data_IF_436350554058
#
_entry.id   IF_436350554058
#
_cell.length_a   1.000
_cell.length_b   1.000
_cell.length_c   1.000
_cell.angle_alpha   90.00
_cell.angle_beta   90.00
_cell.angle_gamma   90.00
#
_symmetry.space_group_name_H-M   'P 1'
#
loop_
_entity.id
_entity.type
_entity.pdbx_description
1 polymer ?
#
# COMPACT_ATOMS: atom_id res chain seq x y z
N UNK A 1 -1.70 7.11 -7.39
CA UNK A 1 -0.67 6.04 -6.32
C UNK A 1 0.01 4.90 -7.54
N UNK A 2 1.49 4.79 -6.73
CA UNK A 2 1.77 3.48 -7.66
C UNK A 2 1.23 2.23 -7.16
N UNK A 3 1.30 1.19 -8.40
CA UNK A 3 1.22 -0.23 -8.18
C UNK A 3 1.77 -1.24 -7.31
N UNK A 4 1.26 -1.48 -6.35
CA UNK A 4 1.51 -2.37 -5.20
C UNK A 4 2.94 -3.64 -5.96
N UNK A 5 2.39 -4.00 -7.25
CA UNK A 5 3.42 -4.48 -7.89
C UNK A 5 4.34 -3.82 -8.45
N UNK A 6 4.75 -3.12 -8.23
CA UNK A 6 6.15 -1.95 -8.96
C UNK A 6 7.15 -2.68 -8.34
N UNK A 7 8.41 -2.97 -9.18
CA UNK A 7 9.76 -3.47 -9.05
C UNK A 7 10.30 -3.06 -9.00
N UNK A 8 11.77 -3.49 -8.17
CA UNK A 8 13.19 -2.55 -8.60
C UNK A 8 13.46 -2.22 -9.97
N UNK A 9 13.43 -2.85 -11.13
CA UNK A 9 13.50 -2.51 -12.78
C UNK A 9 12.40 -1.28 -12.52
N UNK A 10 11.25 -1.37 -12.48
CA UNK A 10 10.03 -0.28 -12.09
C UNK A 10 10.47 1.09 -11.54
N UNK A 11 11.22 1.09 -10.59
CA UNK A 11 11.52 2.16 -9.64
C UNK A 11 13.13 2.88 -10.43
N UNK A 12 13.50 2.19 -11.13
CA UNK A 12 14.61 2.69 -11.68
C UNK A 12 14.81 3.11 -13.38
N UNK A 13 13.45 2.83 -13.75
CA UNK A 13 13.06 3.35 -15.29
C UNK A 13 12.21 4.63 -14.96
N UNK A 14 11.31 4.46 -13.44
CA UNK A 14 10.84 5.98 -13.39
C UNK A 14 11.85 7.13 -12.58
N UNK A 15 12.82 6.66 -12.31
CA UNK A 15 14.16 7.56 -11.89
C UNK A 15 15.03 8.21 -13.07
N UNK A 16 15.56 7.03 -13.77
CA UNK A 16 15.89 7.97 -15.32
C UNK A 16 14.94 8.20 -16.14
N UNK A 17 13.56 8.04 -16.36
CA UNK A 17 12.63 8.88 -17.25
C UNK A 17 12.24 10.11 -16.45
N UNK A 18 12.26 10.54 -15.64
CA UNK A 18 12.79 11.84 -14.24
C UNK A 18 13.83 12.51 -14.72
N UNK A 19 15.18 12.00 -14.65
CA UNK A 19 16.30 12.53 -14.47
C UNK A 19 16.42 12.93 -16.65
N UNK A 20 16.07 12.38 -17.37
CA UNK A 20 15.63 12.69 -18.09
C UNK A 20 14.97 13.76 -19.18
N UNK A 21 14.04 14.07 -18.49
CA UNK A 21 13.40 15.07 -18.48
C UNK A 21 12.58 15.09 -19.17
N UNK A 22 12.30 13.92 -20.11
CA UNK A 22 11.10 13.62 -21.27
C UNK A 22 9.61 13.18 -20.33
N UNK A 23 9.16 14.19 -20.64
CA UNK A 23 7.52 14.34 -19.95
C UNK A 23 6.93 12.98 -20.14
N UNK A 24 6.96 12.80 -21.69
CA UNK A 24 6.00 11.78 -22.00
C UNK A 24 6.64 10.06 -21.96
N UNK A 25 7.67 10.15 -21.85
CA UNK A 25 8.90 8.45 -21.37
C UNK A 25 8.10 8.44 -19.91
N UNK A 26 8.21 9.53 -19.16
CA UNK A 26 7.77 9.80 -17.87
C UNK A 26 6.58 9.44 -17.21
N UNK A 27 5.60 9.95 -18.34
CA UNK A 27 4.12 9.03 -18.16
C UNK A 27 4.02 7.88 -18.76
N UNK A 28 4.34 7.53 -20.07
CA UNK A 28 4.20 5.94 -20.60
C UNK A 28 4.67 4.89 -19.22
N UNK A 29 5.54 5.29 -18.53
CA UNK A 29 6.54 4.20 -17.30
C UNK A 29 5.69 4.45 -16.64
N UNK A 30 4.95 6.00 -15.92
CA UNK A 30 3.95 5.86 -14.88
C UNK A 30 2.64 4.83 -15.28
N UNK A 31 2.19 5.36 -16.55
CA UNK A 31 0.82 4.40 -16.70
C UNK A 31 1.30 2.96 -16.70
N UNK A 32 2.30 2.10 -17.28
CA UNK A 32 2.59 0.78 -16.91
C UNK A 32 2.89 0.48 -15.51
N UNK A 33 3.16 1.03 -14.65
CA UNK A 33 3.41 1.17 -13.17
C UNK A 33 1.84 1.47 -12.30
N UNK A 34 0.87 1.86 -12.79
CA UNK A 34 -0.33 1.84 -12.16
C UNK A 34 -1.26 0.89 -11.84
N UNK A 35 -1.62 0.91 -11.00
CA UNK A 35 -3.02 -0.01 -10.39
C UNK A 35 -3.59 -0.36 -11.91
N UNK A 36 -3.95 -1.85 -11.96
CA UNK A 36 -4.60 -2.17 -12.84
C UNK A 36 -5.63 -2.89 -12.52
N UNK A 37 -6.61 -3.20 -12.68
CA UNK A 37 -7.67 -4.58 -12.36
C UNK A 37 -7.60 -5.75 -13.00
N UNK A 38 -6.59 -5.66 -14.38
CA UNK A 38 -6.77 -6.67 -14.74
C UNK A 38 -4.66 -7.94 -14.48
N UNK A 39 -4.69 -6.71 -13.77
CA UNK A 39 -3.60 -7.75 -12.64
C UNK A 39 -3.67 -7.89 -11.00
N UNK A 40 -4.57 -8.40 -10.40
CA UNK A 40 -4.76 -8.71 -9.26
C UNK A 40 -3.88 -8.53 -8.13
N UNK A 41 -2.54 -9.44 -8.67
CA UNK A 41 -1.76 -8.85 -7.37
C UNK A 41 -0.92 -7.81 -7.13
N UNK A 42 -1.37 -6.87 -8.18
CA UNK A 42 -0.47 -5.25 -8.14
C UNK A 42 -1.86 -4.62 -6.94
N UNK A 43 -2.96 -5.14 -7.01
CA UNK A 43 -4.39 -4.32 -6.76
C UNK A 43 -4.36 -4.45 -5.03
N UNK A 44 -4.87 -3.80 -4.25
CA UNK A 44 -5.50 -3.95 -3.27
C UNK A 44 -7.11 -3.98 -3.51
N UNK A 45 -7.83 -4.88 -3.63
CA UNK A 45 -9.32 -4.58 -3.36
C UNK A 45 -9.92 -4.66 -2.38
N UNK A 46 -11.27 -4.29 -1.97
CA UNK A 46 -11.89 -3.83 -0.76
C UNK A 46 -12.74 -4.93 -0.14
N UNK A 47 -12.59 -6.16 -0.54
CA UNK A 47 -12.95 -7.65 -0.23
C UNK A 47 -11.50 -8.24 -0.16
N UNK A 48 -10.39 -8.06 0.07
CA UNK A 48 -9.38 -9.08 -0.23
C UNK A 48 -8.86 -8.88 1.70
N UNK A 49 -9.56 -10.63 1.68
CA UNK A 49 -9.06 -11.15 3.41
C UNK A 49 -7.56 -11.06 3.60
N UNK A 50 -7.61 -11.03 4.77
CA UNK A 50 -6.66 -10.38 6.10
C UNK A 50 -5.01 -11.08 5.23
N UNK A 51 -5.04 -12.01 5.29
CA UNK A 51 -3.87 -13.13 4.76
C UNK A 51 -3.81 -12.63 3.20
N UNK A 52 -4.70 -12.75 2.36
CA UNK A 52 -4.50 -11.81 0.73
C UNK A 52 -3.90 -10.65 1.42
N UNK A 53 -4.34 -9.76 2.00
CA UNK A 53 -3.95 -8.51 2.15
C UNK A 53 -2.09 -8.26 2.35
N UNK A 54 -1.89 -9.72 3.60
CA UNK A 54 -0.94 -9.21 4.19
C UNK A 54 0.40 -10.28 3.27
N UNK A 55 -0.24 -10.85 2.04
CA UNK A 55 1.05 -11.21 1.43
C UNK A 55 1.28 -9.96 0.43
N UNK A 56 -0.07 -9.32 -0.34
CA UNK A 56 0.20 -8.67 -1.43
C UNK A 56 1.80 -7.35 -0.82
N UNK A 57 1.28 -7.17 0.41
CA UNK A 57 1.85 -6.11 1.03
C UNK A 57 3.39 -6.33 0.94
N UNK A 58 3.61 -7.73 1.92
CA UNK A 58 4.66 -8.48 2.54
C UNK A 58 5.83 -8.27 0.83
N UNK A 59 4.78 -8.51 -0.38
CA UNK A 59 5.60 -9.08 -1.26
C UNK A 59 5.84 -7.32 -2.17
N UNK A 60 5.07 -6.36 -1.74
CA UNK A 60 5.33 -5.04 -2.44
C UNK A 60 7.22 -4.54 -2.05
N UNK A 61 7.17 -3.87 -3.27
CA UNK A 61 8.23 -2.95 -3.06
C UNK A 61 8.69 -1.93 -2.10
N UNK A 62 9.71 -2.12 -1.31
CA UNK A 62 9.88 -1.48 0.04
C UNK A 62 11.65 -1.38 0.45
N UNK A 63 12.52 -0.36 -0.63
CA UNK A 63 14.00 -0.67 -0.10
C UNK A 63 13.97 0.44 1.05
N UNK A 64 15.24 -0.13 2.06
CA UNK A 64 15.48 1.11 2.86
C UNK A 64 15.34 2.38 2.91
N UNK A 65 15.12 3.21 3.61
CA UNK A 65 16.02 4.49 3.12
C UNK A 65 15.23 5.02 2.11
N UNK A 66 14.52 4.99 1.73
CA UNK A 66 13.84 5.28 0.34
C UNK A 66 12.50 5.62 0.37
N UNK A 67 11.90 6.77 0.31
CA UNK A 67 10.64 7.05 -0.23
C UNK A 67 10.19 7.32 -1.41
N UNK A 68 11.02 7.36 -2.14
CA UNK A 68 10.49 7.91 -3.61
C UNK A 68 10.33 6.72 -3.96
N UNK A 69 8.56 6.37 -5.10
CA UNK A 69 8.69 5.48 -5.82
C UNK A 69 8.42 3.99 -5.02
N UNK A 70 8.08 4.43 -3.62
CA UNK A 70 7.72 3.11 -2.77
C UNK A 70 6.58 2.84 -2.31
N UNK A 71 5.96 1.96 -2.78
CA UNK A 71 4.29 2.08 -2.95
C UNK A 71 3.74 2.11 -1.67
N UNK A 72 4.56 1.19 -0.20
CA UNK A 72 4.35 1.13 0.35
C UNK A 72 4.31 2.65 1.54
N UNK A 73 5.18 3.22 1.25
CA UNK A 73 5.50 4.53 1.33
C UNK A 73 3.92 5.54 1.11
N UNK A 74 4.09 5.57 -0.09
CA UNK A 74 3.00 6.15 -0.84
C UNK A 74 1.38 5.49 -0.33
N UNK A 75 1.30 4.49 0.23
CA UNK A 75 -0.40 3.42 1.08
C UNK A 75 -0.43 4.65 2.04
N UNK A 76 1.21 4.45 3.38
CA UNK A 76 1.45 5.50 4.10
C UNK A 76 0.18 6.58 4.33
N UNK A 77 1.26 7.89 3.28
CA UNK A 77 1.20 8.86 2.90
C UNK A 77 -0.02 9.45 2.35
N UNK A 78 -1.10 8.44 1.50
CA UNK A 78 -2.19 8.96 0.76
C UNK A 78 -3.32 8.41 1.05
N UNK A 79 -3.40 7.33 1.76
CA UNK A 79 -4.40 6.63 2.18
C UNK A 79 -4.63 6.29 3.82
N UNK A 80 -3.56 6.22 4.37
CA UNK A 80 -3.93 5.59 6.18
C UNK A 80 -3.32 7.05 6.68
N UNK A 81 -2.82 8.15 6.22
CA UNK A 81 -2.24 9.19 6.97
C UNK A 81 -3.51 10.19 7.33
N UNK A 82 -4.28 10.53 5.79
CA UNK A 82 -5.58 11.11 5.72
C UNK A 82 -6.87 10.62 6.81
N UNK A 83 -6.98 9.18 6.95
CA UNK A 83 -7.71 8.64 7.52
C UNK A 83 -7.34 8.78 8.70
N UNK A 84 -6.19 8.83 9.18
CA UNK A 84 -5.89 8.94 10.83
C UNK A 84 -5.98 10.40 10.99
N UNK A 85 -5.54 11.22 10.58
CA UNK A 85 -5.98 13.02 10.72
C UNK A 85 -7.11 13.23 10.96
N UNK A 86 -8.32 12.25 10.16
CA UNK A 86 -9.78 12.83 10.04
C UNK A 86 -10.49 11.98 11.83
N UNK A 87 -9.46 11.18 12.00
CA UNK A 87 -9.69 10.86 13.52
C UNK A 87 -8.97 11.23 14.48
N UNK A 88 -8.31 12.44 14.46
CA UNK A 88 -7.19 12.50 15.73
C UNK A 88 -5.86 11.69 15.72
N UNK A 89 -6.06 10.29 15.06
CA UNK A 89 -4.81 9.67 15.72
C UNK A 89 -3.48 10.07 15.13
N UNK A 90 -2.93 9.28 15.29
CA UNK A 90 -1.15 9.55 14.72
C UNK A 90 -0.69 8.24 13.86
N UNK A 91 -0.23 8.43 13.34
CA UNK A 91 0.78 7.36 12.74
C UNK A 91 1.29 6.53 13.97
N UNK A 92 1.26 5.14 14.16
CA UNK A 92 1.99 4.68 15.01
C UNK A 92 2.76 3.32 14.26
N UNK A 93 3.87 2.73 14.48
CA UNK A 93 4.70 1.44 13.95
C UNK A 93 5.26 0.89 15.02
N UNK A 94 5.19 -0.52 15.19
CA UNK A 94 5.74 -1.15 15.89
C UNK A 94 7.07 -1.85 15.74
N UNK A 95 7.87 -1.93 16.17
CA UNK A 95 9.24 -2.54 16.03
C UNK A 95 9.35 -3.96 16.33
N UNK A 96 9.72 -4.72 15.45
CA UNK A 96 9.10 -5.68 15.62
C UNK A 96 9.80 -7.12 16.30
N UNK A 97 11.27 -6.57 16.37
CA UNK A 97 12.66 -7.25 17.00
C UNK A 97 13.13 -6.06 17.89
N UNK A 98 12.75 -5.49 18.58
CA UNK A 98 13.00 -4.56 19.63
C UNK A 98 12.17 -4.67 20.84
N UNK A 99 10.51 -4.69 20.29
CA UNK A 99 9.17 -4.16 20.56
C UNK A 99 9.41 -2.67 21.02
N UNK A 100 8.21 -1.87 21.29
CA UNK A 100 8.55 -0.28 21.12
C UNK A 100 7.83 -0.05 20.43
N UNK A 101 6.88 1.03 20.58
CA UNK A 101 6.37 2.21 19.32
C UNK A 101 6.34 3.33 19.18
N UNK A 102 6.68 3.19 18.00
CA UNK A 102 7.09 5.10 17.79
C UNK A 102 5.97 5.64 16.88
N UNK A 103 5.85 6.36 17.30
CA UNK A 103 4.26 7.25 16.80
C UNK A 103 4.71 8.89 16.11
N UNK A 104 4.37 8.79 14.82
CA UNK A 104 4.58 10.24 14.32
C UNK A 104 3.20 10.62 13.94
N UNK A 105 2.86 11.95 14.54
CA UNK A 105 1.88 13.47 14.31
C UNK A 105 1.59 13.37 12.95
N UNK A 106 2.75 13.54 12.44
CA UNK A 106 2.76 14.02 11.06
C UNK A 106 3.38 13.17 9.93
N UNK A 107 3.17 13.91 8.88
CA UNK A 107 3.89 12.47 7.33
C UNK A 107 5.74 13.12 7.38
N UNK A 108 5.68 14.26 7.83
CA UNK A 108 7.10 14.67 7.52
C UNK A 108 7.76 14.04 8.52
N UNK A 109 7.60 13.86 9.50
CA UNK A 109 9.04 13.26 11.06
C UNK A 109 8.59 11.71 10.69
N UNK A 110 7.52 11.06 10.06
CA UNK A 110 7.61 9.60 9.55
C UNK A 110 8.72 9.86 8.10
N UNK A 111 8.41 10.53 7.57
CA UNK A 111 9.39 10.43 6.32
C UNK A 111 10.74 10.85 6.05
N UNK A 112 10.90 11.36 7.05
CA UNK A 112 13.15 11.64 7.86
C UNK A 112 13.50 10.88 8.07
N UNK A 113 12.65 10.22 9.54
CA UNK A 113 12.86 8.95 9.74
C UNK A 113 12.85 7.24 9.51
N UNK A 114 12.43 7.53 8.37
CA UNK A 114 12.44 6.17 7.09
C UNK A 114 13.64 6.54 6.66
N UNK A 115 13.63 7.78 5.69
CA UNK A 115 14.90 7.99 5.43
C UNK A 115 16.65 7.89 5.97
N UNK A 116 16.35 8.24 7.25
CA UNK A 116 17.44 8.33 8.36
C UNK A 116 18.23 6.73 8.52
N UNK A 117 16.34 5.92 8.26
CA UNK A 117 17.07 4.33 8.97
C UNK A 117 16.64 3.52 10.19
N UNK A 118 15.67 4.53 11.11
CA UNK A 118 15.24 4.25 11.87
C UNK A 118 14.11 3.57 11.76
N UNK A 119 13.77 3.19 10.98
CA UNK A 119 12.37 2.55 10.87
C UNK A 119 12.86 1.43 10.06
N UNK A 120 12.53 0.02 10.24
CA UNK A 120 13.16 -1.15 9.02
C UNK A 120 11.76 -1.16 8.01
N UNK A 121 12.20 -1.60 7.37
CA UNK A 121 11.09 -1.74 5.91
C UNK A 121 10.33 -3.14 5.95
N UNK A 122 10.24 -4.01 7.17
CA UNK A 122 9.31 -4.73 7.39
C UNK A 122 8.30 -4.33 8.75
N UNK A 123 8.87 -3.71 9.93
CA UNK A 123 8.19 -2.57 10.36
C UNK A 123 7.11 -2.24 9.93
N UNK A 124 7.44 -1.67 8.73
CA UNK A 124 6.56 -0.36 7.95
C UNK A 124 5.66 -1.45 7.24
N UNK A 125 6.17 -2.18 6.69
CA UNK A 125 4.94 -3.13 5.84
C UNK A 125 4.16 -3.69 7.04
N UNK A 126 4.43 -4.36 7.92
CA UNK A 126 3.07 -4.94 9.28
C UNK A 126 2.61 -3.73 9.27
N UNK A 127 2.89 -2.67 9.89
CA UNK A 127 2.28 -1.34 10.25
C UNK A 127 1.11 -0.85 9.12
N UNK A 128 1.64 -0.78 8.10
CA UNK A 128 0.61 -0.62 6.76
C UNK A 128 -0.20 -1.91 6.85
N UNK A 129 -0.10 -3.30 6.95
CA UNK A 129 -1.04 -4.26 6.66
C UNK A 129 -2.13 -4.25 7.96
N UNK A 130 -1.66 -3.60 9.13
CA UNK A 130 -2.55 -3.34 10.27
C UNK A 130 -3.42 -2.78 9.81
N UNK A 131 -2.88 -1.64 9.40
CA UNK A 131 -3.96 0.36 9.01
C UNK A 131 -4.89 -0.73 8.27
N UNK A 132 -4.95 -1.33 7.38
CA UNK A 132 -5.31 -1.50 5.91
C UNK A 132 -6.29 -2.72 6.32
N UNK A 133 -6.39 -3.46 7.23
CA UNK A 133 -6.82 -4.80 7.69
C UNK A 133 -7.94 -3.76 8.33
N UNK A 134 -7.52 -3.06 9.56
CA UNK A 134 -8.57 -2.12 10.43
C UNK A 134 -9.53 -1.21 9.51
N UNK A 135 -8.60 -0.58 8.75
CA UNK A 135 -10.05 0.11 7.33
C UNK A 135 -10.73 -0.69 6.70
N UNK A 136 -10.28 -1.62 6.73
CA UNK A 136 -11.33 -2.58 5.53
C UNK A 136 -12.46 -3.78 6.24
N UNK A 137 -11.92 -3.64 7.50
CA UNK A 137 -12.75 -4.59 8.18
C UNK A 137 -14.42 -4.39 8.44
N UNK A 138 -14.88 -3.23 8.20
CA UNK A 138 -16.59 -3.08 8.42
C UNK A 138 -16.97 -2.96 7.28
N UNK A 139 -16.27 -3.04 5.77
CA UNK A 139 -16.58 -3.64 4.34
C UNK A 139 -16.64 -5.08 4.56
N UNK A 140 -15.52 -5.98 4.85
CA UNK A 140 -15.06 -7.15 4.80
C UNK A 140 -16.41 -8.02 5.72
N UNK A 141 -16.58 -7.50 6.63
CA UNK A 141 -17.60 -8.13 7.43
C UNK A 141 -19.22 -7.95 7.11
N UNK A 142 -19.51 -6.38 6.41
CA UNK A 142 -20.72 -6.69 5.62
C UNK A 142 -20.60 -8.04 4.45
N UNK A 143 -19.58 -8.19 3.90
CA UNK A 143 -20.00 -8.85 2.34
C UNK A 143 -19.96 -10.32 3.24
N UNK A 144 -19.09 -10.68 3.77
CA UNK A 144 -19.24 -12.12 4.52
C UNK A 144 -19.99 -12.34 5.33
N UNK A 145 -20.54 -11.76 6.42
CA UNK A 145 -21.50 -12.34 7.48
C UNK A 145 -23.25 -11.07 7.28
N UNK A 146 -22.66 -10.32 6.64
CA UNK A 146 -24.04 -9.31 6.18
C UNK A 146 -24.70 -9.43 5.16
N UNK A 147 -25.83 -8.73 4.82
CA UNK A 147 -26.30 -8.91 3.42
C UNK A 147 -25.63 -8.38 1.78
N UNK A 148 -24.48 -8.39 2.06
CA UNK A 148 -23.68 -7.76 0.89
C UNK A 148 -22.50 -9.18 0.63
N UNK A 149 -22.96 -10.57 1.03
CA UNK A 149 -22.75 -11.96 0.56
C UNK A 149 -23.26 -11.96 -0.88
N UNK A 150 -24.24 -11.38 -1.25
CA UNK A 150 -24.96 -12.27 -2.50
C UNK A 150 -24.19 -11.50 -3.52
N UNK A 151 -24.08 -10.39 -3.70
CA UNK A 151 -23.35 -9.41 -4.43
C UNK A 151 -21.91 -10.25 -5.02
N UNK A 152 -21.07 -10.56 -4.01
CA UNK A 152 -20.11 -11.02 -3.90
C UNK A 152 -19.99 -12.54 -5.01
N UNK A 153 -20.82 -13.27 -4.59
CA UNK A 153 -21.59 -15.03 -5.19
C UNK A 153 -21.69 -13.97 -6.23
N UNK A 154 -22.54 -13.48 -7.00
CA UNK A 154 -23.00 -12.89 -7.87
C UNK A 154 -21.66 -12.51 -8.89
N UNK A 155 -20.99 -11.76 -8.72
CA UNK A 155 -19.71 -11.20 -9.09
C UNK A 155 -18.87 -12.31 -9.39
N UNK A 156 -19.06 -12.98 -8.46
CA UNK A 156 -17.60 -14.45 -8.59
C UNK A 156 -18.31 -15.52 -9.82
N UNK A 157 -19.37 -15.92 -10.40
CA UNK A 157 -20.12 -16.23 -11.37
C UNK A 157 -19.97 -15.91 -12.40
N UNK A 158 -20.20 -14.01 -12.25
CA UNK A 158 -20.16 -13.54 -13.76
C UNK A 158 -18.60 -13.78 -13.72
N UNK A 159 -17.55 -13.39 -13.44
CA UNK A 159 -16.27 -13.50 -13.39
C UNK A 159 -15.72 -14.58 -13.96
N UNK A 160 -16.53 -15.92 -13.35
CA UNK A 160 -16.05 -17.19 -14.06
C UNK A 160 -16.03 -17.34 -16.13
N UNK A 161 -16.77 -16.73 -16.34
CA UNK A 161 -17.54 -16.73 -17.54
C UNK A 161 -16.47 -16.01 -18.81
N UNK A 162 -15.47 -16.75 -19.00
CA UNK A 162 -14.11 -17.07 -20.30
C UNK A 162 -13.24 -15.64 -20.57
#
# INVERSE_FOLDING_TARGET
LLGIGLTQSDAEILKKAEESGDKDQFTDALISIKMSKSMPETAIFLHDDKDTLSRKIRKAYCPPKEVKYNPVVSLLEYVIYPYLMRRGEVIKIENIKKGGVMEYPNINEFMEDYQGGNIHPLDLKHAVTDYLIKMLNPVTEYFTEGGGRKYIEEMSEIMVTR
#
